data_IF_791996331139
#
_entry.id   IF_791996331139
#
_cell.length_a   1.000
_cell.length_b   1.000
_cell.length_c   1.000
_cell.angle_alpha   90.00
_cell.angle_beta   90.00
_cell.angle_gamma   90.00
#
_symmetry.space_group_name_H-M   'P 1'
#
loop_
_entity.id
_entity.type
_entity.pdbx_description
1 polymer ?
#
# COMPACT_ATOMS: atom_id res chain seq x y z
N UNK A 1 -20.10 12.81 7.86
CA UNK A 1 -20.28 11.85 7.03
C UNK A 1 -19.58 10.87 6.86
N UNK A 2 -18.08 10.83 6.55
CA UNK A 2 -17.47 9.69 6.47
C UNK A 2 -16.95 8.95 7.62
N UNK A 3 -16.78 9.67 8.84
CA UNK A 3 -16.80 9.42 10.23
C UNK A 3 -18.06 8.06 10.13
N UNK A 4 -19.22 8.73 9.28
CA UNK A 4 -20.14 7.11 9.35
C UNK A 4 -20.33 6.34 8.59
N UNK A 5 -19.42 6.35 7.78
CA UNK A 5 -19.09 5.51 6.36
C UNK A 5 -18.13 4.52 6.72
N UNK A 6 -17.21 5.01 7.59
CA UNK A 6 -15.93 3.96 8.31
C UNK A 6 -16.93 3.59 9.63
N UNK A 7 -17.44 4.24 10.05
CA UNK A 7 -18.26 3.79 11.31
C UNK A 7 -18.97 2.41 10.77
N UNK A 8 -20.10 2.69 9.93
CA UNK A 8 -20.65 1.76 9.07
C UNK A 8 -20.22 0.36 9.05
N UNK A 9 -19.02 0.81 8.45
CA UNK A 9 -17.83 -0.43 8.03
C UNK A 9 -17.21 -0.93 9.03
N UNK A 10 -17.17 -0.39 10.08
CA UNK A 10 -17.09 -1.02 11.26
C UNK A 10 -18.16 -2.10 11.79
N UNK A 11 -19.46 -1.99 11.75
CA UNK A 11 -20.41 -2.50 12.25
C UNK A 11 -20.90 -3.50 11.06
N UNK A 12 -20.74 -3.40 10.30
CA UNK A 12 -21.35 -4.28 8.38
C UNK A 12 -20.71 -5.52 8.88
N UNK A 13 -21.25 -6.59 7.66
CA UNK A 13 -20.69 -7.71 7.07
C UNK A 13 -19.70 -7.65 6.25
N UNK A 14 -18.39 -7.92 6.58
CA UNK A 14 -17.16 -8.10 5.89
C UNK A 14 -17.42 -7.91 4.11
N UNK A 15 -18.43 -8.84 3.65
CA UNK A 15 -18.60 -8.79 2.17
C UNK A 15 -19.11 -7.59 1.78
N UNK A 16 -18.96 -6.11 2.55
CA UNK A 16 -19.77 -5.06 1.97
C UNK A 16 -18.65 -3.96 1.42
N UNK A 17 -17.63 -4.63 2.05
CA UNK A 17 -16.23 -3.57 1.88
C UNK A 17 -15.38 -3.06 0.96
N UNK A 18 -15.52 -4.39 0.10
CA UNK A 18 -15.51 -4.45 -1.79
C UNK A 18 -15.85 -3.31 -2.44
N UNK A 19 -17.42 -3.38 -2.18
CA UNK A 19 -18.39 -2.79 -2.66
C UNK A 19 -18.39 -1.04 -2.17
N UNK A 20 -18.03 -1.02 -0.95
CA UNK A 20 -17.68 0.13 -0.17
C UNK A 20 -15.96 1.20 -0.61
N UNK A 21 -15.44 0.53 -0.96
CA UNK A 21 -14.31 1.20 -1.30
C UNK A 21 -13.99 1.37 -2.69
N UNK A 22 -14.37 0.48 -3.66
CA UNK A 22 -15.15 0.86 -5.01
C UNK A 22 -15.88 2.11 -5.23
N UNK A 23 -16.68 2.20 -4.65
CA UNK A 23 -17.74 3.06 -4.90
C UNK A 23 -16.83 4.67 -4.19
N UNK A 24 -15.84 4.19 -3.04
CA UNK A 24 -15.36 5.97 -2.61
C UNK A 24 -14.16 6.03 -3.64
N UNK A 25 -13.80 5.20 -4.37
CA UNK A 25 -12.26 5.24 -5.21
C UNK A 25 -13.22 6.15 -6.59
N UNK A 26 -14.45 5.53 -6.95
CA UNK A 26 -15.48 6.56 -8.29
C UNK A 26 -15.75 7.50 -7.91
N UNK A 27 -16.24 7.65 -6.31
CA UNK A 27 -16.80 9.25 -5.79
C UNK A 27 -15.01 10.19 -5.70
N UNK A 28 -14.23 9.72 -5.66
CA UNK A 28 -12.87 10.48 -5.29
C UNK A 28 -12.30 10.92 -6.90
N UNK A 29 -12.70 10.03 -8.04
CA UNK A 29 -12.18 10.22 -9.41
C UNK A 29 -13.27 11.17 -9.84
N UNK A 30 -14.45 11.20 -9.71
CA UNK A 30 -15.79 11.96 -10.33
C UNK A 30 -15.75 13.20 -9.97
N UNK A 31 -15.88 13.55 -8.30
CA UNK A 31 -16.50 14.20 -7.49
C UNK A 31 -15.44 14.76 -6.51
N UNK A 32 -14.15 15.09 -6.26
CA UNK A 32 -12.87 15.60 -5.61
C UNK A 32 -13.39 16.80 -5.14
N UNK A 33 -14.02 17.76 -5.26
CA UNK A 33 -14.63 18.93 -4.54
C UNK A 33 -15.50 18.80 -3.29
N UNK A 34 -16.55 17.39 -3.75
CA UNK A 34 -17.47 17.17 -2.63
C UNK A 34 -16.43 16.96 -1.16
N UNK A 35 -15.60 15.90 -1.84
CA UNK A 35 -14.50 15.09 -0.50
C UNK A 35 -13.13 16.14 0.00
N UNK A 36 -13.17 17.43 -0.82
CA UNK A 36 -12.08 18.36 -0.50
C UNK A 36 -11.86 18.38 1.39
N UNK A 37 -13.01 19.12 2.00
CA UNK A 37 -13.02 19.41 3.44
C UNK A 37 -12.37 18.47 4.35
N UNK A 38 -12.29 16.87 3.37
CA UNK A 38 -12.28 15.72 4.72
C UNK A 38 -11.18 14.59 3.98
N UNK A 39 -10.34 14.96 2.49
CA UNK A 39 -9.66 14.37 2.29
C UNK A 39 -8.23 14.13 3.36
N UNK A 40 -7.69 14.93 4.02
CA UNK A 40 -6.74 14.55 4.87
C UNK A 40 -7.55 13.26 6.03
N UNK A 41 -8.53 13.74 6.50
CA UNK A 41 -8.89 12.32 7.54
C UNK A 41 -9.01 10.91 6.36
N UNK A 42 -10.01 11.24 5.42
CA UNK A 42 -9.50 9.83 4.27
C UNK A 42 -8.90 9.28 4.23
N UNK A 43 -7.44 9.59 3.83
CA UNK A 43 -6.00 9.41 3.96
C UNK A 43 -5.22 8.27 5.31
N UNK A 44 -5.85 9.55 6.51
CA UNK A 44 -6.03 8.78 7.64
C UNK A 44 -6.58 7.38 7.51
N UNK A 45 -7.62 7.72 7.85
CA UNK A 45 -8.51 6.66 8.11
C UNK A 45 -8.26 4.81 7.43
N UNK A 46 -8.16 5.51 6.12
CA UNK A 46 -7.84 4.79 4.94
C UNK A 46 -6.48 3.53 5.09
N UNK A 47 -5.53 4.78 5.73
CA UNK A 47 -4.28 3.89 6.11
C UNK A 47 -3.91 3.49 7.62
N UNK A 48 -5.13 3.71 8.39
CA UNK A 48 -5.16 2.93 9.37
C UNK A 48 -5.94 1.39 9.28
N UNK A 49 -6.66 1.10 8.17
CA UNK A 49 -7.07 0.11 7.27
C UNK A 49 -6.43 -0.78 7.51
N UNK A 50 -5.30 0.26 5.72
CA UNK A 50 -4.33 -0.95 5.62
C UNK A 50 -3.57 -1.32 6.03
N UNK A 51 -2.91 -0.73 7.27
CA UNK A 51 -1.87 -1.16 8.15
C UNK A 51 -2.52 -2.39 9.46
N UNK A 52 -3.68 -2.62 9.66
CA UNK A 52 -4.37 -3.32 10.53
C UNK A 52 -4.35 -4.75 9.84
N UNK A 53 -3.75 -5.66 10.62
CA UNK A 53 -3.41 -6.87 10.41
C UNK A 53 -4.80 -7.41 10.76
N UNK A 54 -5.64 -6.46 11.32
CA UNK A 54 -7.12 -7.89 11.76
C UNK A 54 -8.35 -7.41 10.90
N UNK A 55 -7.76 -6.90 9.70
CA UNK A 55 -8.63 -6.81 8.48
C UNK A 55 -8.34 -7.64 7.43
N UNK A 56 -9.21 -8.19 6.56
CA UNK A 56 -8.12 -9.20 5.29
C UNK A 56 -7.94 -8.55 4.51
N UNK A 57 -6.66 -9.23 3.56
CA UNK A 57 -5.86 -8.75 2.83
C UNK A 57 -6.14 -7.38 1.40
N UNK A 58 -7.45 -8.15 0.75
CA UNK A 58 -7.98 -7.70 0.27
C UNK A 58 -8.96 -6.40 0.46
N UNK A 59 -9.23 -6.50 2.13
CA UNK A 59 -9.50 -4.73 2.39
C UNK A 59 -8.75 -3.73 2.63
N UNK A 60 -7.36 -4.13 3.29
CA UNK A 60 -6.13 -3.28 3.09
C UNK A 60 -5.57 -2.57 2.06
N UNK A 61 -5.93 -3.66 0.51
CA UNK A 61 -5.46 -3.32 -0.30
C UNK A 61 -6.40 -2.54 -0.95
N UNK A 62 -7.55 -2.56 -0.84
CA UNK A 62 -8.55 -1.66 -1.42
C UNK A 62 -8.68 -0.29 -0.46
N UNK A 63 -8.11 -0.25 0.74
CA UNK A 63 -8.02 0.83 1.50
C UNK A 63 -6.90 1.83 0.96
N UNK A 64 -6.09 1.27 0.72
CA UNK A 64 -4.47 1.88 -0.07
C UNK A 64 -4.72 2.13 -1.46
N UNK A 65 -5.71 1.21 -2.18
CA UNK A 65 -5.79 1.80 -3.40
C UNK A 65 -6.85 3.26 -3.51
N UNK A 66 -7.79 3.28 -3.01
CA UNK A 66 -8.36 4.59 -2.34
C UNK A 66 -7.04 5.91 -1.96
N UNK A 67 -6.17 5.69 -1.24
CA UNK A 67 -5.21 6.30 -0.57
C UNK A 67 -4.53 6.90 -2.43
N UNK A 68 -4.13 5.62 -2.99
CA UNK A 68 -3.49 5.74 -4.35
C UNK A 68 -4.20 6.78 -5.26
N UNK A 69 -5.57 6.34 -4.92
CA UNK A 69 -6.68 7.47 -5.83
C UNK A 69 -6.55 8.59 -5.96
N UNK A 70 -6.06 8.67 -4.33
CA UNK A 70 -6.29 10.16 -4.12
C UNK A 70 -4.96 10.89 -4.84
N UNK A 71 -3.70 10.22 -4.69
CA UNK A 71 -2.63 10.51 -4.51
C UNK A 71 -2.30 11.32 -6.36
N UNK A 72 -3.33 10.75 -7.43
CA UNK A 72 -3.53 10.72 -8.82
C UNK A 72 -4.44 12.12 -9.24
N UNK A 73 -4.69 12.55 -8.26
CA UNK A 73 -5.56 13.71 -8.12
C UNK A 73 -5.04 15.05 -8.27
N UNK A 74 -4.80 16.08 -9.21
CA UNK A 74 -4.40 17.03 -8.72
C UNK A 74 -4.86 18.09 -7.19
N UNK A 75 -6.19 17.88 -7.23
CA UNK A 75 -7.17 18.33 -6.08
C UNK A 75 -6.30 17.83 -5.09
N UNK A 76 -6.15 16.71 -4.61
CA UNK A 76 -5.00 16.36 -3.43
C UNK A 76 -3.81 17.19 -2.91
N UNK A 77 -3.05 17.65 -4.57
CA UNK A 77 -1.60 17.80 -4.63
C UNK A 77 -1.10 18.88 -3.02
N UNK A 78 -1.88 19.61 -3.18
CA UNK A 78 -1.50 20.57 -1.72
C UNK A 78 -2.07 19.85 -0.70
N UNK A 79 -2.91 18.82 -0.71
CA UNK A 79 -3.22 18.18 0.76
C UNK A 79 -2.10 17.30 0.87
N UNK A 80 -1.93 16.21 0.35
CA UNK A 80 -1.04 15.51 0.07
C UNK A 80 0.84 15.35 0.49
N UNK A 81 1.16 16.97 0.28
CA UNK A 81 1.96 17.73 0.39
C UNK A 81 2.71 18.35 1.67
N UNK A 82 0.72 18.40 2.01
CA UNK A 82 1.40 18.95 3.73
C UNK A 82 0.90 17.88 4.79
N UNK A 83 0.84 16.31 4.15
CA UNK A 83 0.69 15.64 5.06
C UNK A 83 1.93 15.75 6.31
N UNK A 84 1.72 15.06 7.66
CA UNK A 84 2.34 15.07 8.68
C UNK A 84 3.72 14.13 8.07
N UNK A 85 5.20 14.63 8.04
CA UNK A 85 6.28 13.64 7.89
C UNK A 85 5.89 11.76 8.29
N UNK A 86 5.71 11.98 9.41
CA UNK A 86 5.18 10.89 10.06
C UNK A 86 3.81 10.28 9.26
N UNK A 87 2.84 10.50 8.89
CA UNK A 87 2.30 9.91 7.75
C UNK A 87 2.53 9.35 6.72
N UNK A 88 3.44 10.64 6.27
CA UNK A 88 4.17 10.27 4.90
C UNK A 88 5.03 8.69 5.05
N UNK A 89 5.70 8.48 5.85
CA UNK A 89 6.57 7.37 6.54
C UNK A 89 5.91 6.18 6.71
N UNK A 90 4.57 6.21 7.17
CA UNK A 90 3.47 5.01 6.87
C UNK A 90 3.24 4.88 5.53
N UNK A 91 2.53 6.19 4.85
CA UNK A 91 2.03 5.82 3.50
C UNK A 91 3.28 4.61 2.93
N UNK A 92 4.59 5.62 2.82
CA UNK A 92 5.56 4.20 2.09
C UNK A 92 5.86 2.95 2.88
N UNK A 93 5.79 2.36 4.28
CA UNK A 93 5.86 1.31 4.51
C UNK A 93 4.87 0.24 4.20
N UNK A 94 3.81 1.06 3.64
CA UNK A 94 2.39 -0.23 3.26
C UNK A 94 3.39 -1.33 1.40
N UNK A 95 3.31 -0.16 1.01
CA UNK A 95 4.12 -0.88 0.14
C UNK A 95 5.08 -1.86 -0.28
N UNK A 96 5.84 -1.08 1.02
CA UNK A 96 7.32 -1.62 1.39
C UNK A 96 6.93 -3.43 1.53
N UNK A 97 6.26 -3.25 3.23
CA UNK A 97 5.74 -4.76 3.59
C UNK A 97 4.98 -5.10 1.78
N UNK A 98 4.32 -4.83 1.49
CA UNK A 98 3.99 -6.24 0.37
C UNK A 98 5.42 -6.26 -0.21
N UNK A 99 6.51 -6.03 -0.39
CA UNK A 99 7.23 -6.57 -1.22
C UNK A 99 7.65 -7.59 -0.33
N UNK A 100 7.80 -7.62 1.10
CA UNK A 100 8.37 -8.12 1.93
C UNK A 100 7.06 -9.52 2.15
N UNK A 101 6.09 -9.44 1.50
CA UNK A 101 5.32 -10.27 1.56
C UNK A 101 5.13 -11.32 0.06
N UNK A 102 5.33 -10.74 -0.74
CA UNK A 102 5.67 -11.46 -1.92
C UNK A 102 6.59 -12.40 -2.39
N UNK A 103 8.13 -12.54 -1.15
CA UNK A 103 9.06 -13.29 -1.61
C UNK A 103 9.07 -13.94 -0.61
N UNK A 104 8.53 -15.44 -0.97
CA UNK A 104 9.13 -17.03 -0.44
C UNK A 104 9.79 -17.63 0.12
N UNK A 105 9.98 -18.25 1.24
CA UNK A 105 11.00 -19.15 1.00
C UNK A 105 11.14 -20.13 0.11
N UNK A 106 12.20 -20.41 -0.07
CA UNK A 106 12.19 -22.01 -0.89
C UNK A 106 11.61 -23.22 -0.45
N UNK A 107 11.28 -23.36 0.78
CA UNK A 107 10.78 -24.29 1.98
C UNK A 107 9.24 -24.10 1.52
N UNK A 108 8.60 -23.15 1.16
CA UNK A 108 7.25 -22.66 1.42
C UNK A 108 6.91 -23.13 -0.32
N UNK A 109 7.48 -22.62 -1.47
CA UNK A 109 7.23 -22.94 -2.82
C UNK A 109 7.40 -24.69 -2.97
N UNK A 110 8.33 -25.67 -1.75
CA UNK A 110 8.10 -26.88 -1.99
C UNK A 110 6.83 -27.68 -0.54
N UNK A 111 6.67 -26.77 -0.15
CA UNK A 111 5.33 -27.21 0.42
C UNK A 111 3.97 -26.90 -0.62
N UNK A 112 3.73 -26.25 -1.04
CA UNK A 112 3.03 -25.77 -2.12
C UNK A 112 3.05 -26.21 -3.02
N UNK A 113 3.68 -27.10 -3.92
CA UNK A 113 3.98 -27.80 -4.67
C UNK A 113 3.65 -28.97 -4.69
N UNK A 114 3.84 -29.47 -3.15
CA UNK A 114 3.21 -30.91 -2.31
C UNK A 114 1.87 -31.11 -2.00
N UNK A 115 1.30 -29.65 -1.96
CA UNK A 115 -0.22 -29.66 -1.56
C UNK A 115 -0.94 -29.25 -3.05
N UNK A 116 -0.62 -29.07 -3.75
CA UNK A 116 -1.10 -29.28 -5.49
C UNK A 116 -0.97 -30.67 -6.21
N UNK A 117 -1.45 -31.51 -5.01
CA UNK A 117 -1.26 -32.99 -5.94
C UNK A 117 -2.86 -32.43 -6.03
N UNK A 118 -3.43 -32.92 -7.30
CA UNK A 118 -4.57 -33.31 -8.16
C UNK A 118 -6.02 -33.04 -7.33
N UNK A 119 -6.71 -32.22 -7.02
CA UNK A 119 -8.09 -32.62 -6.58
C UNK A 119 -8.45 -32.38 -7.56
N UNK A 120 -8.80 -33.34 -8.53
CA UNK A 120 -10.40 -33.05 -9.48
C UNK A 120 -11.63 -32.76 -9.28
N UNK A 121 -12.17 -31.91 -9.13
CA UNK A 121 -13.15 -31.55 -8.95
C UNK A 121 -14.19 -30.78 -7.86
N UNK A 122 -15.18 -29.72 -8.34
CA UNK A 122 -16.58 -29.26 -7.51
C UNK A 122 -16.44 -28.05 -7.22
N UNK A 123 -16.66 -27.15 -7.57
CA UNK A 123 -17.82 -25.72 -7.25
C UNK A 123 -17.54 -25.33 -5.95
N UNK A 124 -16.66 -24.54 -5.47
CA UNK A 124 -16.99 -23.49 -4.33
C UNK A 124 -16.34 -22.09 -4.74
N UNK A 125 -17.26 -20.91 -4.71
CA UNK A 125 -16.31 -19.67 -4.78
C UNK A 125 -15.24 -19.36 -4.36
N UNK A 126 -14.16 -19.60 -5.31
CA UNK A 126 -12.74 -19.35 -5.11
C UNK A 126 -12.43 -18.73 -4.81
N UNK A 127 -12.30 -17.71 -3.40
CA UNK A 127 -11.75 -16.90 -2.72
C UNK A 127 -10.26 -16.96 -4.24
N UNK A 128 -9.89 -15.44 -4.67
CA UNK A 128 -8.59 -15.93 -5.93
C UNK A 128 -7.68 -15.76 -4.88
N UNK A 129 -6.84 -16.70 -4.90
CA UNK A 129 -5.48 -17.06 -3.89
C UNK A 129 -4.96 -15.67 -4.60
N UNK A 130 -4.46 -14.43 -4.24
CA UNK A 130 -4.02 -13.49 -4.55
C UNK A 130 -2.45 -14.06 -4.96
N UNK A 131 -2.26 -13.75 -6.07
CA UNK A 131 -0.99 -14.35 -6.55
C UNK A 131 0.04 -13.25 -6.06
N UNK A 132 1.09 -13.86 -5.32
CA UNK A 132 2.20 -13.07 -4.96
C UNK A 132 2.85 -12.36 -6.24
N UNK A 133 2.78 -12.50 -7.85
CA UNK A 133 3.01 -11.33 -8.17
C UNK A 133 2.51 -10.52 -8.48
N UNK A 134 0.61 -10.55 -8.30
CA UNK A 134 0.06 -9.49 -8.00
C UNK A 134 0.44 -8.52 -6.85
N UNK A 135 0.38 -8.82 -5.75
CA UNK A 135 1.27 -8.78 -4.38
C UNK A 135 2.59 -8.09 -4.85
N UNK A 136 3.51 -8.27 -5.27
CA UNK A 136 4.75 -7.54 -5.59
C UNK A 136 4.55 -6.71 -6.94
N UNK A 137 3.78 -6.68 -7.74
CA UNK A 137 3.13 -5.31 -8.89
C UNK A 137 2.84 -4.81 -7.83
N UNK A 138 1.76 -4.56 -7.39
CA UNK A 138 0.76 -3.81 -7.00
C UNK A 138 1.99 -3.54 -5.98
N UNK A 139 2.72 -3.27 -4.89
CA UNK A 139 3.41 -2.51 -4.14
C UNK A 139 4.44 -2.01 -4.59
N UNK A 140 5.06 -2.65 -5.71
CA UNK A 140 5.62 -1.40 -6.93
C UNK A 140 4.88 -0.40 -7.48
N UNK A 141 4.06 -0.50 -7.85
CA UNK A 141 3.36 0.56 -8.40
C UNK A 141 2.90 1.71 -7.37
N UNK A 142 2.63 1.20 -6.53
CA UNK A 142 2.00 2.20 -5.01
C UNK A 142 3.01 2.67 -4.54
N UNK A 143 4.51 2.13 -4.52
CA UNK A 143 5.68 3.05 -4.23
C UNK A 143 6.29 4.23 -5.61
N UNK A 144 6.06 3.40 -6.63
CA UNK A 144 6.29 4.64 -8.03
C UNK A 144 5.26 5.72 -7.79
N UNK A 145 3.55 5.69 -7.54
CA UNK A 145 2.53 6.94 -7.67
C UNK A 145 3.35 7.69 -6.47
N UNK A 146 3.63 6.99 -4.99
CA UNK A 146 4.50 7.71 -4.14
C UNK A 146 5.09 8.62 -4.37
N UNK A 147 5.99 8.18 -4.80
CA UNK A 147 7.55 8.98 -5.34
C UNK A 147 7.09 9.76 -6.30
N UNK A 148 6.06 9.91 -7.24
CA UNK A 148 5.25 10.96 -8.12
C UNK A 148 4.99 11.83 -7.36
N UNK A 149 4.13 11.31 -6.48
CA UNK A 149 2.92 12.28 -5.52
C UNK A 149 3.66 13.28 -4.75
N UNK A 150 4.75 12.73 -4.74
CA UNK A 150 5.73 13.74 -3.05
C UNK A 150 6.88 14.20 -3.68
N UNK A 151 7.43 15.71 -3.25
CA UNK A 151 8.65 15.99 -3.34
C UNK A 151 9.68 15.14 -3.17
N UNK A 152 10.83 14.86 -4.09
CA UNK A 152 11.75 13.95 -3.78
C UNK A 152 12.80 14.43 -2.94
N UNK A 153 12.95 15.21 -2.14
CA UNK A 153 13.50 15.80 -0.89
C UNK A 153 13.04 14.87 0.44
N UNK A 154 11.48 15.29 0.23
CA UNK A 154 10.76 14.32 1.20
C UNK A 154 10.71 12.83 1.44
N UNK A 155 10.68 12.45 -0.06
CA UNK A 155 10.49 10.96 -0.25
C UNK A 155 11.86 10.30 0.32
N UNK A 156 13.34 11.43 -0.42
CA UNK A 156 15.01 10.72 0.13
C UNK A 156 14.60 10.28 1.35
N UNK A 157 14.21 11.54 2.56
CA UNK A 157 14.59 11.63 3.71
C UNK A 157 13.50 10.58 4.21
N UNK A 158 12.15 10.05 3.97
CA UNK A 158 11.33 9.19 4.15
C UNK A 158 12.27 7.75 4.35
N UNK A 159 12.58 7.55 2.79
CA UNK A 159 13.40 6.67 2.12
C UNK A 159 14.44 5.76 3.28
N UNK A 160 15.10 7.31 3.21
CA UNK A 160 16.30 6.73 4.30
C UNK A 160 16.10 6.36 5.56
N UNK A 161 15.14 7.09 6.25
CA UNK A 161 14.48 6.60 7.66
C UNK A 161 14.34 5.06 7.77
N UNK A 162 13.34 4.63 6.61
CA UNK A 162 13.08 3.08 6.51
C UNK A 162 14.04 2.35 6.02
N UNK A 163 15.27 2.52 5.33
CA UNK A 163 16.24 1.43 5.07
C UNK A 163 16.92 1.80 6.65
N UNK A 164 17.29 2.45 6.99
CA UNK A 164 18.63 2.39 8.27
C UNK A 164 17.83 2.25 9.46
N UNK A 165 16.24 2.57 9.46
CA UNK A 165 15.57 1.67 11.30
C UNK A 165 14.60 0.50 10.79
N UNK A 166 14.63 -0.36 9.83
CA UNK A 166 13.95 -0.97 9.74
C UNK A 166 14.37 -2.36 8.86
N UNK A 167 14.88 -2.19 7.48
CA UNK A 167 15.39 -2.92 6.27
C UNK A 167 16.32 -3.35 6.47
N UNK A 168 17.47 -2.62 6.07
CA UNK A 168 18.95 -3.02 5.81
C UNK A 168 20.00 -3.64 7.03
N UNK A 169 19.54 -3.40 8.43
CA UNK A 169 20.47 -4.40 9.11
C UNK A 169 19.31 -5.09 9.95
N UNK A 170 17.83 -5.73 9.10
CA UNK A 170 16.86 -6.69 9.33
C UNK A 170 17.59 -8.37 9.35
N UNK A 171 17.49 -8.96 10.57
CA UNK A 171 17.52 -10.42 10.35
C UNK A 171 17.17 -11.41 9.70
N UNK A 172 15.96 -10.67 9.17
CA UNK A 172 15.09 -11.23 8.42
C UNK A 172 15.54 -10.81 7.09
N UNK A 173 16.00 -12.05 5.97
CA UNK A 173 16.42 -11.71 4.31
C UNK A 173 15.64 -11.37 3.77
N UNK A 174 14.06 -11.45 3.62
CA UNK A 174 12.97 -10.54 2.63
C UNK A 174 12.34 -9.23 3.00
N UNK A 175 12.73 -9.10 4.72
CA UNK A 175 13.28 -7.45 4.87
C UNK A 175 14.25 -6.51 4.28
N UNK A 176 15.25 -7.42 4.24
CA UNK A 176 17.06 -6.73 3.40
C UNK A 176 16.49 -6.64 2.09
N UNK A 177 15.90 -7.93 1.31
CA UNK A 177 15.28 -7.66 -0.14
C UNK A 177 14.82 -6.60 -0.33
N UNK A 178 13.48 -6.46 0.04
CA UNK A 178 12.52 -5.18 0.54
C UNK A 178 12.87 -4.09 0.40
N UNK A 179 13.98 -4.13 1.18
CA UNK A 179 14.99 -2.82 1.62
C UNK A 179 15.80 -2.26 0.14
N UNK A 180 16.79 -3.53 -0.40
CA UNK A 180 17.62 -3.06 -1.78
C UNK A 180 16.52 -2.77 -2.51
N UNK A 181 15.73 -3.56 -2.77
CA UNK A 181 14.40 -2.85 -3.97
C UNK A 181 13.84 -1.39 -3.68
N UNK A 182 13.91 -0.98 -2.74
CA UNK A 182 13.41 0.59 -2.38
C UNK A 182 14.76 1.23 -2.52
N UNK A 183 15.57 1.22 -2.49
CA UNK A 183 16.92 1.38 -2.51
C UNK A 183 17.12 1.64 -4.13
N UNK A 184 16.95 0.52 -4.77
CA UNK A 184 16.83 0.56 -6.50
C UNK A 184 15.88 1.47 -7.06
N UNK A 185 14.37 1.88 -6.23
CA UNK A 185 13.63 2.30 -6.79
C UNK A 185 14.19 4.08 -6.57
N UNK A 186 14.41 4.70 -5.39
CA UNK A 186 15.16 6.13 -4.63
C UNK A 186 16.01 6.34 -5.88
N UNK A 187 17.25 5.62 -6.35
CA UNK A 187 18.04 5.32 -6.89
C UNK A 187 18.00 5.61 -8.54
N UNK A 188 16.83 5.27 -8.86
CA UNK A 188 16.34 5.18 -10.23
C UNK A 188 15.39 6.77 -10.38
N UNK A 189 14.53 7.54 -9.16
CA UNK A 189 13.74 8.28 -9.72
C UNK A 189 14.50 9.58 -8.59
N UNK A 190 15.20 9.24 -8.25
CA UNK A 190 15.47 10.43 -7.19
C UNK A 190 16.97 10.45 -7.07
N UNK A 191 17.82 10.00 -8.13
CA UNK A 191 19.24 10.07 -8.21
C UNK A 191 20.20 11.06 -7.86
N UNK A 192 19.84 12.41 -7.87
CA UNK A 192 19.97 14.02 -8.01
C UNK A 192 20.27 14.26 -6.55
N UNK A 193 18.84 14.17 -6.02
CA UNK A 193 18.82 14.42 -4.55
C UNK A 193 19.93 13.67 -3.67
N UNK A 194 19.73 12.54 -3.79
CA UNK A 194 20.22 11.46 -3.66
C UNK A 194 21.81 11.96 -3.41
N UNK A 195 22.70 12.38 -4.25
CA UNK A 195 23.91 12.74 -4.29
C UNK A 195 24.18 14.01 -3.84
N UNK A 196 22.95 15.18 -3.63
CA UNK A 196 23.15 15.96 -2.84
C UNK A 196 23.41 16.20 -1.24
N UNK A 197 22.84 14.73 -0.99
CA UNK A 197 22.79 14.61 0.67
C UNK A 197 23.93 13.65 1.13
N UNK A 198 24.59 13.61 -0.09
CA UNK A 198 26.48 12.85 0.92
C UNK A 198 27.15 14.62 0.57
#
# INVERSE_FOLDING_TARGET
MMVAVFSLLHGYERSYFKSAFGELIKLVSAEPGLLKPYMSDMVLDALQIAENSGVSDETRRLAFELVMAMTELKECDQMMMNLPYETVVRLFIVPVKMLVLSVKDNRELDEEKKGKGVADGADGENEKVVDDNDVYEFGMKCLKKLCVAFEGRKVVDVCYELLTKYYLDSTDWKMRHAGITLLTVIAKEFSDEMVTLL
#
